data_IF_681323396433
#
_entry.id   IF_681323396433
#
_cell.length_a   1.000
_cell.length_b   1.000
_cell.length_c   1.000
_cell.angle_alpha   90.00
_cell.angle_beta   90.00
_cell.angle_gamma   90.00
#
_symmetry.space_group_name_H-M   'P 1'
#
loop_
_entity.id
_entity.type
_entity.pdbx_description
1 polymer ?
#
# COMPACT_ATOMS: atom_id res chain seq x y z
N UNK A 1 11.02 -2.06 2.50
CA UNK A 1 10.60 -3.40 2.48
C UNK A 1 9.43 -3.92 3.38
N UNK A 2 9.07 -3.52 4.42
CA UNK A 2 7.94 -3.69 5.20
C UNK A 2 6.05 -3.52 4.25
N UNK A 3 6.49 -2.20 3.31
CA UNK A 3 5.52 -1.68 2.38
C UNK A 3 4.67 -3.37 2.04
N UNK A 4 5.30 -3.91 1.62
CA UNK A 4 4.68 -5.18 0.69
C UNK A 4 4.24 -5.98 1.44
N UNK A 5 4.34 -6.45 2.42
CA UNK A 5 3.80 -7.52 3.76
C UNK A 5 2.64 -6.61 4.01
N UNK A 6 2.49 -5.58 4.71
CA UNK A 6 1.82 -4.64 4.82
C UNK A 6 0.64 -4.74 3.89
N UNK A 7 0.84 -4.05 2.64
CA UNK A 7 -0.32 -4.36 1.53
C UNK A 7 -0.73 -5.25 1.20
N UNK A 8 -0.43 -6.70 1.46
CA UNK A 8 -0.75 -8.01 1.02
C UNK A 8 -1.60 -8.34 1.76
N UNK A 9 -1.26 -7.93 3.28
CA UNK A 9 -2.35 -8.09 4.54
C UNK A 9 -3.26 -7.56 4.66
N UNK A 10 -3.26 -6.40 4.67
CA UNK A 10 -4.31 -5.50 4.63
C UNK A 10 -5.35 -5.54 3.13
N UNK A 11 -4.49 -6.50 2.13
CA UNK A 11 -5.47 -6.95 0.86
C UNK A 11 -6.49 -7.84 1.63
N UNK A 12 -5.86 -8.96 2.13
CA UNK A 12 -6.13 -9.90 2.60
C UNK A 12 -7.16 -9.74 3.81
N UNK A 13 -7.26 -8.87 4.73
CA UNK A 13 -8.37 -8.70 5.54
C UNK A 13 -9.43 -7.75 4.71
N UNK A 14 -9.43 -7.45 4.18
CA UNK A 14 -10.68 -6.29 3.24
C UNK A 14 -11.01 -8.07 2.25
N UNK A 15 -10.71 -8.99 2.30
CA UNK A 15 -11.20 -10.29 1.34
C UNK A 15 -10.83 -9.87 0.45
N UNK A 16 -9.77 -9.06 -0.37
CA UNK A 16 -9.27 -8.85 -1.56
C UNK A 16 -7.87 -9.51 -1.79
N UNK A 17 -7.11 -8.87 -2.77
CA UNK A 17 -5.97 -9.22 -3.12
C UNK A 17 -4.95 -7.89 -3.93
N UNK A 18 -4.01 -7.75 -3.49
CA UNK A 18 -2.76 -7.54 -3.60
C UNK A 18 -2.43 -7.54 -5.27
N UNK A 19 -3.17 -6.77 -6.23
CA UNK A 19 -2.96 -7.42 -7.70
C UNK A 19 -1.79 -6.75 -8.29
N UNK A 20 -1.17 -5.68 -7.66
CA UNK A 20 0.61 -5.31 -7.87
C UNK A 20 1.35 -4.54 -7.00
N UNK A 21 2.68 -4.88 -6.49
CA UNK A 21 3.11 -3.60 -6.13
C UNK A 21 4.24 -2.75 -6.89
N UNK A 22 3.82 -1.30 -6.97
CA UNK A 22 4.68 -0.77 -8.05
C UNK A 22 6.21 -0.69 -7.50
N UNK A 23 7.14 -0.77 -7.91
CA UNK A 23 8.32 0.07 -6.91
C UNK A 23 8.90 1.27 -7.37
N UNK A 24 9.67 1.80 -6.35
CA UNK A 24 9.73 3.42 -6.41
C UNK A 24 10.61 3.20 -7.84
N UNK A 25 10.68 4.11 -8.53
CA UNK A 25 12.04 4.48 -10.04
C UNK A 25 11.80 6.24 -10.21
N UNK A 26 12.92 7.09 -10.05
CA UNK A 26 13.30 7.88 -10.27
C UNK A 26 12.98 8.13 -11.48
N UNK A 27 12.61 7.65 -12.67
CA UNK A 27 12.13 7.43 -14.11
C UNK A 27 10.79 8.22 -13.91
N UNK A 28 10.00 7.83 -13.15
CA UNK A 28 8.72 8.28 -12.92
C UNK A 28 8.61 9.90 -12.86
N UNK A 29 9.68 10.31 -11.86
CA UNK A 29 9.92 11.88 -11.79
C UNK A 29 10.15 12.36 -13.07
N UNK A 30 11.43 12.15 -13.79
CA UNK A 30 11.31 12.24 -15.21
C UNK A 30 10.83 12.13 -16.24
N UNK A 31 9.70 11.61 -16.35
CA UNK A 31 8.60 11.67 -17.01
C UNK A 31 6.98 12.58 -16.72
N UNK A 32 7.13 12.26 -15.49
CA UNK A 32 6.18 13.37 -14.82
C UNK A 32 6.55 15.27 -15.03
N UNK A 33 8.00 15.29 -15.25
CA UNK A 33 8.56 16.61 -15.20
C UNK A 33 7.90 17.17 -16.71
N UNK A 34 7.97 16.31 -17.70
CA UNK A 34 7.88 16.16 -19.49
C UNK A 34 6.31 15.98 -19.75
N UNK A 35 5.50 16.11 -18.20
CA UNK A 35 3.64 16.20 -18.80
C UNK A 35 4.06 14.73 -19.45
N UNK A 36 4.32 13.63 -19.64
CA UNK A 36 3.94 12.18 -20.28
C UNK A 36 4.58 10.93 -18.94
N UNK A 37 3.40 9.85 -19.70
CA UNK A 37 3.67 9.02 -18.63
C UNK A 37 4.87 7.95 -19.42
N UNK A 38 5.28 7.28 -18.24
CA UNK A 38 6.57 6.51 -18.39
C UNK A 38 6.34 5.70 -19.43
N UNK A 39 5.71 4.96 -20.10
CA UNK A 39 5.26 4.34 -21.17
C UNK A 39 5.44 4.64 -22.80
N UNK A 40 5.40 6.41 -22.47
CA UNK A 40 5.25 7.27 -24.02
C UNK A 40 7.18 7.56 -23.51
N UNK A 41 7.49 8.19 -22.20
CA UNK A 41 8.60 8.93 -22.37
C UNK A 41 9.65 7.97 -22.22
N UNK A 42 9.76 6.42 -21.52
CA UNK A 42 10.91 5.21 -21.62
C UNK A 42 10.30 4.08 -21.84
N UNK A 43 9.85 3.62 -23.30
CA UNK A 43 8.70 2.73 -23.24
C UNK A 43 9.49 1.08 -22.97
N UNK A 44 10.96 1.37 -22.84
CA UNK A 44 11.49 0.09 -22.60
C UNK A 44 12.47 -0.16 -21.18
N UNK A 45 11.93 1.21 -20.32
CA UNK A 45 12.23 1.14 -18.62
C UNK A 45 11.60 -0.20 -17.89
N UNK A 46 12.39 -0.82 -16.99
CA UNK A 46 11.78 -1.59 -16.11
C UNK A 46 10.83 -0.97 -15.24
N UNK A 47 10.18 0.56 -15.31
CA UNK A 47 9.10 1.06 -14.93
C UNK A 47 8.17 0.69 -15.87
N UNK A 48 7.82 1.14 -17.04
CA UNK A 48 7.54 0.66 -18.49
C UNK A 48 6.57 -0.81 -18.23
N UNK A 49 7.79 -1.85 -18.05
CA UNK A 49 7.36 -3.35 -17.83
C UNK A 49 6.09 -3.53 -16.66
N UNK A 50 6.53 -3.13 -15.67
CA UNK A 50 6.08 -3.02 -14.78
C UNK A 50 4.46 -2.45 -14.39
N UNK A 51 4.19 -1.26 -15.54
CA UNK A 51 3.00 -0.53 -15.95
C UNK A 51 2.36 -2.06 -16.23
N UNK A 52 3.06 -2.44 -17.64
CA UNK A 52 2.43 -3.25 -18.44
C UNK A 52 2.19 -4.67 -17.75
N UNK A 53 2.77 -5.34 -16.96
CA UNK A 53 2.28 -6.31 -16.31
C UNK A 53 1.22 -5.91 -15.04
N UNK A 54 0.97 -4.91 -14.37
CA UNK A 54 -0.13 -4.38 -14.06
C UNK A 54 -1.15 -4.41 -14.93
N UNK A 55 -1.07 -4.18 -15.94
CA UNK A 55 -2.02 -3.88 -16.64
C UNK A 55 -2.74 -5.05 -17.38
N UNK A 56 -1.87 -5.98 -17.61
CA UNK A 56 -1.99 -7.37 -18.03
C UNK A 56 -2.80 -8.24 -16.98
N UNK A 57 -2.36 -8.02 -15.71
CA UNK A 57 -3.18 -8.86 -14.29
C UNK A 57 -4.27 -7.96 -13.88
N UNK A 58 -4.22 -6.45 -14.71
CA UNK A 58 -5.66 -6.10 -14.34
C UNK A 58 -6.87 -6.99 -14.96
N UNK A 59 -6.53 -6.62 -16.46
CA UNK A 59 -7.26 -7.17 -17.47
C UNK A 59 -7.27 -8.81 -17.59
N UNK A 60 -6.78 -9.72 -16.70
CA UNK A 60 -6.77 -10.98 -16.34
C UNK A 60 -8.19 -10.88 -15.06
N UNK A 61 -7.71 -9.90 -14.21
CA UNK A 61 -8.43 -9.92 -13.09
C UNK A 61 -10.15 -9.74 -12.96
N UNK A 62 -10.63 -9.63 -14.95
CA UNK A 62 -11.90 -9.38 -14.73
C UNK A 62 -12.69 -10.68 -14.77
N UNK A 63 -14.11 -10.15 -13.89
CA UNK A 63 -15.65 -11.24 -13.14
C UNK A 63 -14.81 -11.49 -11.51
N UNK A 64 -13.59 -11.31 -11.46
CA UNK A 64 -13.03 -11.59 -9.54
C UNK A 64 -13.11 -10.44 -8.80
N UNK A 65 -14.37 -9.54 -8.82
CA UNK A 65 -14.70 -8.91 -7.87
C UNK A 65 -15.36 -9.05 -6.61
N UNK A 66 -14.77 -8.71 -5.84
CA UNK A 66 -15.71 -9.40 -4.15
C UNK A 66 -16.33 -7.54 -3.75
N UNK A 67 -17.03 -8.23 -2.78
CA UNK A 67 -17.80 -7.30 -1.79
C UNK A 67 -16.65 -7.04 -0.68
N UNK A 68 -15.80 -5.84 -0.39
CA UNK A 68 -14.71 -6.11 0.64
C UNK A 68 -15.51 -5.97 1.77
N UNK A 69 -15.06 -6.26 2.84
CA UNK A 69 -15.27 -6.87 4.48
C UNK A 69 -14.43 -5.28 5.11
N UNK A 70 -15.18 -3.98 5.44
CA UNK A 70 -14.53 -3.32 6.09
C UNK A 70 -13.83 -3.39 7.49
N UNK A 71 -12.84 -3.60 7.36
CA UNK A 71 -11.97 -3.34 8.78
C UNK A 71 -12.52 -2.23 10.25
N UNK A 72 -12.10 -3.05 11.62
CA UNK A 72 -12.67 -1.77 12.53
C UNK A 72 -11.24 -0.64 12.80
N UNK A 73 -11.25 0.15 13.70
CA UNK A 73 -10.25 0.71 13.52
C UNK A 73 -8.52 0.02 14.18
N UNK A 74 -9.62 -0.51 15.40
CA UNK A 74 -8.61 -1.31 16.12
C UNK A 74 -8.20 -2.63 15.57
N UNK A 75 -8.92 -3.38 14.59
CA UNK A 75 -8.09 -4.25 13.54
C UNK A 75 -6.60 -3.61 12.68
N UNK A 76 -7.46 -2.60 12.24
CA UNK A 76 -5.99 -1.41 11.73
C UNK A 76 -4.97 -1.21 12.71
N UNK A 77 -5.28 -0.41 13.77
CA UNK A 77 -4.15 -0.43 14.46
C UNK A 77 -2.79 -1.77 15.17
N UNK A 78 -3.74 -2.94 15.67
CA UNK A 78 -2.98 -4.48 15.66
C UNK A 78 -2.13 -5.14 14.19
N UNK A 79 -3.25 -4.35 13.22
CA UNK A 79 -2.16 -4.49 12.04
C UNK A 79 -0.85 -3.46 11.55
N UNK A 80 -0.78 -2.74 12.14
CA UNK A 80 0.29 -1.66 12.24
C UNK A 80 0.98 -1.82 12.95
N UNK A 81 0.91 -2.27 14.17
CA UNK A 81 2.18 -2.80 15.38
C UNK A 81 2.14 -3.73 14.88
N UNK A 82 1.55 -4.88 14.47
CA UNK A 82 2.42 -6.28 14.21
C UNK A 82 3.62 -6.41 12.74
N UNK A 83 3.03 -5.14 11.61
CA UNK A 83 4.40 -4.97 10.80
C UNK A 83 5.44 -3.94 11.33
N UNK A 84 5.31 -3.78 13.06
CA UNK A 84 5.99 -2.64 13.42
C UNK A 84 6.53 -1.05 12.47
N UNK A 85 4.97 -0.70 11.94
CA UNK A 85 4.69 0.65 11.58
C UNK A 85 4.65 1.59 12.54
N UNK A 86 3.87 1.33 13.43
CA UNK A 86 3.88 1.86 14.98
C UNK A 86 4.68 1.26 16.34
N UNK A 87 5.25 1.84 16.64
CA UNK A 87 5.70 1.80 17.96
C UNK A 87 4.53 0.97 18.75
N UNK A 88 4.98 -0.02 19.92
CA UNK A 88 3.42 -0.33 20.43
C UNK A 88 3.20 0.47 21.30
N UNK A 89 1.77 1.00 20.78
CA UNK A 89 1.39 2.01 21.99
C UNK A 89 1.10 1.76 23.30
N UNK A 90 1.62 1.93 24.40
CA UNK A 90 0.97 1.18 25.81
C UNK A 90 -0.14 1.28 26.14
N UNK A 91 -1.15 0.11 26.34
CA UNK A 91 -2.40 0.55 26.33
C UNK A 91 -2.93 1.62 27.78
N UNK A 92 -1.64 1.23 28.85
CA UNK A 92 -2.13 2.37 29.88
C UNK A 92 -2.55 3.99 29.56
N UNK A 93 -1.76 4.51 27.95
CA UNK A 93 -1.76 5.84 27.72
C UNK A 93 -2.97 5.87 26.54
N UNK A 94 -3.52 4.86 26.66
CA UNK A 94 -4.91 5.00 25.77
C UNK A 94 -6.27 6.48 26.12
N UNK A 95 -6.21 7.36 25.77
CA UNK A 95 -7.42 7.93 25.86
C UNK A 95 -7.06 9.41 26.89
N UNK A 96 -5.51 9.12 27.45
CA UNK A 96 -4.71 10.30 28.56
C UNK A 96 -4.21 11.19 27.25
N UNK A 97 -4.40 12.47 27.99
CA UNK A 97 -4.00 13.68 26.96
C UNK A 97 -1.92 13.52 27.27
N UNK A 98 -1.63 14.51 26.22
CA UNK A 98 -0.22 14.52 26.41
C UNK A 98 0.24 15.43 27.75
N UNK A 99 -0.53 16.11 28.11
CA UNK A 99 -0.34 16.77 29.89
C UNK A 99 -0.54 16.06 30.85
N UNK A 100 -1.07 14.78 31.02
CA UNK A 100 -1.48 14.05 31.86
C UNK A 100 -0.08 12.67 32.15
N UNK A 101 0.58 12.64 31.02
CA UNK A 101 1.49 11.81 30.68
C UNK A 101 2.58 12.26 31.38
N UNK A 102 2.98 13.56 30.94
CA UNK A 102 4.13 13.89 31.04
C UNK A 102 4.62 14.76 32.43
N UNK A 103 3.38 14.41 33.62
CA UNK A 103 3.48 15.07 34.88
C UNK A 103 3.64 14.09 36.08
#
# INVERSE_FOLDING_TARGET
DKELDLAENMAKLLGSKLIYFVPRDNVVQHAELRRMTVIEYAPDSKQAAHYRTLAQKIHANVGKGVIPTPITMDELEDMLMEHGILDNVDETLVGKKATEVAA
#
